data_IF_323272281004
#
_entry.id   IF_323272281004
#
_cell.length_a   1.000
_cell.length_b   1.000
_cell.length_c   1.000
_cell.angle_alpha   90.00
_cell.angle_beta   90.00
_cell.angle_gamma   90.00
#
_symmetry.space_group_name_H-M   'P 1'
#
loop_
_entity.id
_entity.type
_entity.pdbx_description
1 polymer ?
#
# COMPACT_ATOMS: atom_id res chain seq x y z
N UNK A 1 14.13 -19.65 13.90
CA UNK A 1 13.40 -18.36 14.01
C UNK A 1 13.12 -18.28 12.71
N UNK A 2 12.34 -18.50 11.56
CA UNK A 2 11.82 -18.10 10.42
C UNK A 2 10.80 -17.03 10.30
N UNK A 3 10.87 -16.32 9.50
CA UNK A 3 9.67 -14.97 9.59
C UNK A 3 7.61 -15.36 9.53
N UNK A 4 7.89 -16.77 8.67
CA UNK A 4 6.78 -17.18 8.54
C UNK A 4 6.28 -17.89 9.77
N UNK A 5 7.17 -18.15 11.24
CA UNK A 5 6.60 -18.62 12.36
C UNK A 5 5.73 -17.38 13.19
N UNK A 6 6.18 -16.08 12.93
CA UNK A 6 6.18 -15.07 13.80
C UNK A 6 4.29 -14.22 13.25
N UNK A 7 4.51 -14.54 11.39
CA UNK A 7 3.58 -13.58 10.76
C UNK A 7 2.18 -14.08 10.71
N UNK A 8 1.26 -13.27 11.09
CA UNK A 8 -0.28 -13.76 10.65
C UNK A 8 -1.01 -13.27 9.87
N UNK A 9 -0.04 -12.93 8.38
CA UNK A 9 -1.01 -12.48 7.46
C UNK A 9 0.21 -11.89 6.85
N UNK A 10 0.69 -12.69 5.41
CA UNK A 10 1.41 -12.18 4.62
C UNK A 10 1.20 -11.47 3.18
N UNK A 11 1.42 -11.21 2.70
CA UNK A 11 0.95 -10.76 1.31
C UNK A 11 1.79 -9.68 0.52
N UNK A 12 2.08 -9.58 -1.03
CA UNK A 12 3.16 -9.52 -2.20
C UNK A 12 2.60 -8.18 -2.35
N UNK A 13 1.42 -7.50 -2.38
CA UNK A 13 0.74 -6.53 -2.94
C UNK A 13 -0.75 -6.32 -3.60
N UNK A 14 -1.20 -5.59 -4.32
CA UNK A 14 -2.56 -5.91 -4.83
C UNK A 14 -1.45 -6.04 -6.46
N UNK A 15 -2.09 -7.19 -6.95
CA UNK A 15 -1.84 -7.88 -8.56
C UNK A 15 -2.57 -7.12 -9.68
N UNK A 16 -3.72 -6.76 -9.23
CA UNK A 16 -4.66 -5.80 -10.25
C UNK A 16 -4.25 -4.70 -10.19
N UNK A 17 -4.51 -3.75 -11.35
CA UNK A 17 -4.12 -2.15 -11.46
C UNK A 17 -5.78 -1.72 -11.16
N UNK A 18 -5.62 -0.65 -9.68
CA UNK A 18 -6.75 0.06 -9.64
C UNK A 18 -6.90 0.79 -10.24
N UNK A 19 -8.63 1.50 -10.06
CA UNK A 19 -9.08 2.12 -10.84
C UNK A 19 -8.67 3.74 -10.71
N UNK A 20 -8.05 4.62 -11.04
CA UNK A 20 -7.13 5.48 -10.42
C UNK A 20 -8.44 7.03 -10.64
N UNK A 21 -8.32 7.90 -9.58
CA UNK A 21 -9.58 8.97 -9.98
C UNK A 21 -8.49 10.37 -9.77
N UNK A 22 -7.86 11.11 -10.50
CA UNK A 22 -7.41 12.60 -10.04
C UNK A 22 -7.93 13.12 -9.06
N UNK A 23 -9.49 12.86 -8.39
CA UNK A 23 -10.23 13.90 -8.01
C UNK A 23 -10.53 12.61 -6.13
N UNK A 24 -10.27 11.28 -6.52
CA UNK A 24 -10.49 10.38 -5.57
C UNK A 24 -9.41 11.27 -3.82
N UNK A 25 -10.17 10.42 -3.15
CA UNK A 25 -10.11 11.18 -1.66
C UNK A 25 -8.71 10.80 -0.97
N UNK A 26 -8.10 8.73 -1.71
CA UNK A 26 -6.92 8.34 -1.24
C UNK A 26 -6.24 8.53 -2.32
N UNK A 27 -4.41 8.47 -1.29
CA UNK A 27 -3.41 8.53 -2.17
C UNK A 27 -3.19 6.78 -2.58
N UNK A 28 -2.94 6.30 -3.81
CA UNK A 28 -2.36 5.18 -4.24
C UNK A 28 -0.98 5.01 -3.83
N UNK A 29 -0.57 4.01 -2.84
CA UNK A 29 1.18 4.30 -2.70
C UNK A 29 1.73 2.57 -3.43
N UNK A 30 2.52 2.75 -3.79
CA UNK A 30 3.38 1.84 -4.49
C UNK A 30 4.76 2.00 -4.48
N UNK A 31 5.88 0.95 -4.52
CA UNK A 31 7.18 0.91 -4.57
C UNK A 31 8.12 2.35 -4.87
N UNK A 32 7.43 3.10 -6.15
CA UNK A 32 7.93 4.73 -6.31
C UNK A 32 7.46 5.68 -5.54
N UNK A 33 6.64 5.61 -4.14
CA UNK A 33 6.70 6.37 -3.07
C UNK A 33 7.73 6.14 -2.39
N UNK A 34 8.18 4.83 -2.19
CA UNK A 34 9.02 4.58 -0.51
C UNK A 34 10.74 5.46 -0.93
N UNK A 35 10.82 6.08 -0.30
CA UNK A 35 12.41 6.87 -0.22
C UNK A 35 12.66 6.67 0.87
N UNK A 36 14.08 6.77 1.48
CA UNK A 36 14.59 6.97 2.49
C UNK A 36 14.13 6.63 3.62
N UNK A 37 13.13 5.11 3.87
CA UNK A 37 13.09 4.45 4.66
C UNK A 37 10.97 5.22 4.91
N UNK A 38 10.98 6.36 4.01
CA UNK A 38 9.21 6.98 4.28
C UNK A 38 8.56 6.68 2.90
N UNK A 39 7.35 7.01 3.21
CA UNK A 39 6.48 7.12 2.37
C UNK A 39 6.15 8.67 1.82
N UNK A 40 6.79 8.58 0.69
CA UNK A 40 6.18 10.27 -0.11
C UNK A 40 5.75 10.30 -1.28
N UNK A 41 4.93 11.54 -0.73
CA UNK A 41 4.13 12.23 -1.48
C UNK A 41 4.46 12.78 -3.03
N UNK A 42 4.17 12.49 -3.89
CA UNK A 42 4.66 13.23 -4.79
C UNK A 42 3.59 13.83 -5.86
N UNK A 43 4.39 14.74 -6.31
CA UNK A 43 3.01 15.52 -7.60
C UNK A 43 2.03 14.82 -8.30
N UNK A 44 2.81 13.69 -9.18
CA UNK A 44 2.28 12.36 -9.76
C UNK A 44 1.69 10.74 -9.04
N UNK A 45 1.79 11.58 -7.50
CA UNK A 45 1.10 9.98 -7.05
C UNK A 45 -0.10 9.90 -7.47
N UNK A 46 -0.92 9.14 -7.97
CA UNK A 46 -2.20 8.58 -8.37
C UNK A 46 -3.33 8.73 -6.97
N UNK A 47 -4.31 8.76 -7.50
CA UNK A 47 -5.41 8.33 -6.43
C UNK A 47 -6.45 7.74 -6.78
N UNK A 48 -7.38 6.91 -5.97
CA UNK A 48 -8.14 6.71 -5.91
C UNK A 48 -9.37 6.85 -5.48
N UNK A 49 -10.75 6.62 -5.88
CA UNK A 49 -12.00 7.07 -5.18
C UNK A 49 -12.03 5.57 -3.67
N UNK A 50 -13.07 6.09 -3.08
CA UNK A 50 -13.46 5.66 -1.45
C UNK A 50 -14.12 4.51 -2.22
N UNK A 51 -14.67 3.97 -3.00
CA UNK A 51 -15.47 2.57 -3.39
C UNK A 51 -13.92 1.96 -3.77
N UNK A 52 -12.84 2.05 -4.23
CA UNK A 52 -11.82 1.64 -4.86
C UNK A 52 -11.07 1.81 -3.79
N UNK A 53 -10.92 2.02 -3.04
CA UNK A 53 -9.85 1.82 -1.40
C UNK A 53 -10.66 0.77 -1.14
N UNK A 54 -12.06 0.59 -0.85
CA UNK A 54 -12.76 -0.40 -0.18
C UNK A 54 -12.24 -1.67 -0.81
N UNK A 55 -12.51 -1.99 -1.89
CA UNK A 55 -12.12 -3.36 -2.71
C UNK A 55 -10.71 -3.59 -2.06
N UNK A 56 -9.65 -2.95 -2.27
CA UNK A 56 -8.45 -3.32 -1.64
C UNK A 56 -7.71 -3.20 -0.75
N UNK A 57 -8.14 -2.45 0.31
CA UNK A 57 -7.52 -2.00 1.61
C UNK A 57 -7.55 -3.02 2.49
N UNK A 58 -6.21 -2.84 3.10
CA UNK A 58 -5.99 -3.96 3.98
C UNK A 58 -5.42 -3.30 5.56
N UNK A 59 -6.20 -3.60 6.16
CA UNK A 59 -5.71 -2.95 7.97
C UNK A 59 -4.23 -3.28 8.13
N UNK A 60 -3.80 -2.12 8.22
CA UNK A 60 -2.40 -1.87 9.10
C UNK A 60 -2.31 -1.65 10.08
N UNK A 61 -1.31 -2.19 11.21
CA UNK A 61 -1.57 -1.80 12.69
C UNK A 61 0.08 -1.58 12.81
N UNK A 62 0.55 -1.42 14.01
CA UNK A 62 1.29 -1.52 14.85
C UNK A 62 2.60 -2.57 14.87
N UNK A 63 1.99 -3.51 14.48
CA UNK A 63 2.66 -5.34 13.84
C UNK A 63 2.84 -5.59 12.42
N UNK A 64 2.47 -4.47 11.84
CA UNK A 64 2.81 -4.36 10.35
C UNK A 64 4.27 -3.95 9.85
N UNK A 65 4.85 -4.85 9.52
CA UNK A 65 5.96 -4.51 8.98
C UNK A 65 5.98 -4.59 6.86
N UNK A 66 6.85 -3.49 6.30
CA UNK A 66 6.72 -3.46 5.05
C UNK A 66 8.02 -3.69 4.63
N UNK A 67 8.27 -5.08 4.16
CA UNK A 67 9.32 -5.66 3.86
C UNK A 67 9.84 -5.74 2.51
N UNK A 68 10.83 -5.40 2.53
CA UNK A 68 11.53 -4.84 0.76
C UNK A 68 12.97 -5.66 0.77
N UNK A 69 13.68 -6.04 -0.26
CA UNK A 69 14.77 -6.51 -0.72
C UNK A 69 15.48 -6.14 -0.80
#
# INVERSE_FOLDING_TARGET
>A
MQLGEIISILGDGIHGTPSYDEIGEFFFINGNNLYDGRIEIKENTKRVSTNEYQKYKKELNDRTVLAFY
#
